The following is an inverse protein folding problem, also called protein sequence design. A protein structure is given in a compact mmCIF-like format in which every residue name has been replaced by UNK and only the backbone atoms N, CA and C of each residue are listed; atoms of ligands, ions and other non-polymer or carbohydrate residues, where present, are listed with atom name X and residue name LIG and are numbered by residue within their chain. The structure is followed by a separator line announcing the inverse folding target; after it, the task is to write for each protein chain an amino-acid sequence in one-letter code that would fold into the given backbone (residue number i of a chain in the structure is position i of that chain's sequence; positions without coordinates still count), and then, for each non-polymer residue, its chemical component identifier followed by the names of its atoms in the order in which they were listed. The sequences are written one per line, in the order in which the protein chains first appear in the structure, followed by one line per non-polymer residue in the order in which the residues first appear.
data_IF_562969142190
#
_entry.id   IF_562969142190
#
_cell.length_a   1.000
_cell.length_b   1.000
_cell.length_c   1.000
_cell.angle_alpha   90.00
_cell.angle_beta   90.00
_cell.angle_gamma   90.00
#
_symmetry.space_group_name_H-M   'P 1'
#
loop_
_entity.id
_entity.type
_entity.pdbx_description
1 polymer ?
#
# COMPACT_ATOMS: atom_id res chain seq x y z
N UNK A 1 7.21 -12.11 29.10
CA UNK A 1 6.18 -11.43 27.85
C UNK A 1 5.37 -11.72 27.52
N UNK A 2 4.16 -10.56 27.75
CA UNK A 2 2.96 -10.26 28.03
C UNK A 2 2.17 -10.53 26.38
N UNK A 3 1.27 -11.66 26.44
CA UNK A 3 0.43 -11.45 25.17
C UNK A 3 -0.02 -9.93 24.51
N UNK A 4 -0.13 -9.17 25.44
CA UNK A 4 -0.66 -8.04 25.07
C UNK A 4 0.21 -7.32 24.44
N UNK A 5 1.65 -7.30 24.63
CA UNK A 5 2.81 -6.83 24.05
C UNK A 5 2.88 -7.07 22.20
N UNK A 6 2.54 -8.47 22.28
CA UNK A 6 2.63 -9.26 20.70
C UNK A 6 1.34 -8.87 19.88
N UNK A 7 -0.08 -8.66 20.55
CA UNK A 7 -1.24 -8.34 20.14
C UNK A 7 -0.80 -6.80 19.06
N UNK A 8 -0.32 -5.58 20.38
CA UNK A 8 -0.02 -4.65 19.84
C UNK A 8 1.08 -4.38 18.84
N UNK A 9 1.85 -5.07 18.79
CA UNK A 9 3.20 -5.52 17.60
C UNK A 9 2.45 -5.90 16.20
N UNK A 10 1.75 -6.96 16.40
CA UNK A 10 0.99 -7.04 15.21
C UNK A 10 -0.01 -5.85 14.53
N UNK A 11 -0.73 -5.74 15.64
CA UNK A 11 -2.31 -4.40 14.79
C UNK A 11 -0.67 -3.25 14.38
N UNK A 12 -0.02 -2.85 15.02
CA UNK A 12 0.84 -1.83 14.85
C UNK A 12 1.62 -1.96 12.98
N UNK A 13 2.36 -3.70 12.66
CA UNK A 13 2.42 -3.74 11.63
C UNK A 13 1.36 -3.50 10.41
N UNK A 14 0.19 -4.50 10.48
CA UNK A 14 -0.42 -3.99 10.25
C UNK A 14 -1.54 -2.63 9.66
N UNK A 15 -1.24 -1.84 10.70
CA UNK A 15 -1.51 0.27 10.09
C UNK A 15 -0.52 0.23 9.68
N UNK A 16 0.48 -0.14 9.70
CA UNK A 16 1.69 0.56 8.74
C UNK A 16 1.77 0.36 7.41
N UNK A 17 1.18 -1.27 7.37
CA UNK A 17 1.16 -1.69 6.25
C UNK A 17 0.35 -2.06 5.45
N UNK A 18 -0.85 -1.99 5.85
CA UNK A 18 -2.08 -2.09 5.65
C UNK A 18 -2.95 -1.16 5.01
N UNK A 19 -2.79 0.40 5.62
CA UNK A 19 -2.72 1.44 4.32
C UNK A 19 -1.89 1.82 2.62
N UNK A 20 -0.55 1.30 3.04
CA UNK A 20 0.29 1.09 2.23
C UNK A 20 -0.38 -0.05 0.93
N UNK A 21 -0.43 -1.23 1.90
CA UNK A 21 -1.07 -2.65 0.00
C UNK A 21 -2.29 -1.39 -0.08
N UNK A 22 -3.37 -1.42 0.81
CA UNK A 22 -4.71 -1.03 -0.25
C UNK A 22 -4.50 0.29 -0.84
N UNK A 23 -3.40 1.14 -0.78
CA UNK A 23 -3.25 2.40 -1.63
C UNK A 23 -2.69 1.98 -3.08
N UNK A 24 -1.90 1.28 -2.39
CA UNK A 24 -1.32 0.67 -4.05
C UNK A 24 -2.09 -0.33 -4.59
N UNK A 25 -2.76 -0.96 -4.12
CA UNK A 25 -4.45 -1.83 -4.83
C UNK A 25 -5.09 -0.68 -5.71
N UNK A 26 -5.23 0.59 -4.77
CA UNK A 26 -6.43 1.12 -5.40
C UNK A 26 -6.05 2.10 -6.49
N UNK A 27 -4.62 2.53 -6.47
CA UNK A 27 -4.14 2.98 -7.40
C UNK A 27 -3.85 2.38 -8.58
N UNK A 28 -3.21 1.03 -8.21
CA UNK A 28 -3.51 0.10 -10.16
C UNK A 28 -4.52 -0.03 -10.24
N UNK A 29 -6.06 0.12 -9.71
CA UNK A 29 -7.01 -0.46 -9.86
C UNK A 29 -7.75 0.51 -10.64
N UNK A 30 -7.03 1.68 -10.10
CA UNK A 30 -8.30 2.93 -10.65
C UNK A 30 -7.39 4.06 -10.90
N UNK A 31 -6.32 3.82 -11.97
CA UNK A 31 -5.55 4.35 -12.50
C UNK A 31 -6.26 6.28 -13.10
N UNK A 32 -5.61 7.25 -12.79
CA UNK A 32 -6.42 8.55 -13.48
C UNK A 32 -6.04 8.63 -14.79
N UNK A 33 -4.89 8.06 -15.25
CA UNK A 33 -4.62 8.22 -16.52
C UNK A 33 -4.78 6.64 -17.76
N UNK A 34 -4.77 5.88 -18.48
CA UNK A 34 -4.22 5.06 -19.06
C UNK A 34 -3.36 4.71 -18.59
N UNK A 35 -2.29 3.80 -18.61
CA UNK A 35 -1.07 3.49 -18.41
C UNK A 35 -0.52 3.55 -20.00
N UNK A 36 -1.19 3.29 -20.82
CA UNK A 36 -0.98 3.30 -22.20
C UNK A 36 -0.37 4.37 -22.94
N UNK A 37 -1.40 5.35 -22.09
CA UNK A 37 -1.04 6.96 -22.36
C UNK A 37 -0.31 7.70 -21.35
N UNK A 38 0.70 7.32 -20.95
CA UNK A 38 1.58 7.96 -19.96
C UNK A 38 2.79 8.38 -20.85
N UNK A 39 3.08 9.35 -20.98
CA UNK A 39 4.41 9.65 -22.54
C UNK A 39 5.76 8.60 -21.48
N UNK A 40 6.26 7.98 -22.34
CA UNK A 40 7.23 7.20 -22.08
C UNK A 40 8.64 8.14 -22.76
N UNK A 41 9.02 9.04 -21.85
CA UNK A 41 10.07 9.95 -21.88
C UNK A 41 11.49 8.98 -21.82
N UNK A 42 11.46 8.43 -23.34
CA UNK A 42 12.72 7.67 -23.94
C UNK A 42 13.66 8.86 -24.15
N UNK A 43 14.59 9.21 -22.99
CA UNK A 43 16.00 10.17 -23.65
C UNK A 43 16.88 8.98 -23.42
#
# INVERSE_FOLDING_TARGET
MGTLALIIMIVAMVAIWGGLIISALHLTKHPDIDMDKVPSHHR
#
